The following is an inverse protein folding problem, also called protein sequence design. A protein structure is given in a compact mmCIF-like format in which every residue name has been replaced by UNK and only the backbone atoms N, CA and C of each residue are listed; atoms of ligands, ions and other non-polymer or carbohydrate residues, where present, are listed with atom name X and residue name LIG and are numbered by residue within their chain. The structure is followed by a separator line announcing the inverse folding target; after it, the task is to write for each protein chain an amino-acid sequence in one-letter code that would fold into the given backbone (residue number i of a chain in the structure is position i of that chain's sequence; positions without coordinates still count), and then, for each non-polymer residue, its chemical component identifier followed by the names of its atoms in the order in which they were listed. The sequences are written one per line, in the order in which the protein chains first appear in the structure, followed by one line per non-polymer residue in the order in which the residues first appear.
data_IF_480612855387
#
_entry.id   IF_480612855387
#
_cell.length_a   1.000
_cell.length_b   1.000
_cell.length_c   1.000
_cell.angle_alpha   90.00
_cell.angle_beta   90.00
_cell.angle_gamma   90.00
#
_symmetry.space_group_name_H-M   'P 1'
#
loop_
_entity.id
_entity.type
_entity.pdbx_description
1 polymer ?
#
# COMPACT_ATOMS: atom_id res chain seq x y z
N UNK A 1 44.23 -18.76 19.70
CA UNK A 1 42.67 -18.47 19.65
C UNK A 1 42.25 -18.80 18.22
N UNK A 2 43.38 -18.33 17.04
CA UNK A 2 42.87 -19.09 15.20
C UNK A 2 42.48 -20.44 15.27
N UNK A 3 43.50 -21.48 15.62
CA UNK A 3 42.89 -22.59 15.35
C UNK A 3 41.52 -23.32 15.87
N UNK A 4 41.48 -22.51 17.14
CA UNK A 4 40.36 -22.90 17.61
C UNK A 4 39.04 -22.47 16.96
N UNK A 5 39.29 -21.45 16.41
CA UNK A 5 38.03 -20.54 15.60
C UNK A 5 38.02 -21.26 13.87
N UNK A 6 39.05 -21.33 13.42
CA UNK A 6 39.05 -22.10 11.88
C UNK A 6 37.92 -23.50 12.46
N UNK A 7 38.54 -24.54 13.47
CA UNK A 7 37.88 -26.10 14.16
C UNK A 7 36.25 -25.41 13.68
N UNK A 8 36.00 -24.42 14.51
CA UNK A 8 34.45 -23.80 14.46
C UNK A 8 34.03 -23.77 13.56
N UNK A 9 34.95 -23.33 12.35
CA UNK A 9 34.57 -22.40 11.11
C UNK A 9 34.17 -23.51 10.21
N UNK A 10 34.59 -24.79 10.45
CA UNK A 10 34.79 -25.82 9.35
C UNK A 10 33.68 -26.73 9.99
N UNK A 11 33.58 -27.09 11.02
CA UNK A 11 32.18 -27.61 11.72
C UNK A 11 31.07 -26.75 11.47
N UNK A 12 30.43 -25.56 11.36
CA UNK A 12 29.97 -24.99 10.90
C UNK A 12 29.53 -25.26 9.55
N UNK A 13 30.44 -24.71 8.58
CA UNK A 13 30.58 -24.94 7.44
C UNK A 13 30.05 -26.28 6.88
N UNK A 14 30.50 -27.67 7.30
CA UNK A 14 29.96 -28.90 7.25
C UNK A 14 28.36 -29.03 7.71
N UNK A 15 28.11 -28.33 8.78
CA UNK A 15 26.56 -28.37 9.22
C UNK A 15 25.54 -27.73 8.35
N UNK A 16 25.98 -26.02 7.91
CA UNK A 16 25.56 -25.46 6.57
C UNK A 16 25.47 -26.11 5.33
N UNK A 17 26.28 -26.67 5.04
CA UNK A 17 26.12 -27.79 3.17
C UNK A 17 25.33 -28.85 3.71
N UNK A 18 25.19 -29.79 5.01
CA UNK A 18 24.46 -30.76 5.02
C UNK A 18 22.93 -29.91 5.28
N UNK A 19 22.59 -28.74 6.08
CA UNK A 19 21.19 -28.08 6.17
C UNK A 19 20.85 -27.93 4.45
N UNK A 20 21.76 -27.29 3.76
CA UNK A 20 21.55 -26.73 2.24
C UNK A 20 21.18 -27.95 1.69
N UNK A 21 21.99 -29.13 1.21
CA UNK A 21 21.21 -30.70 1.08
C UNK A 21 20.18 -30.93 1.35
N UNK A 22 19.62 -31.11 2.50
CA UNK A 22 17.99 -31.15 3.24
C UNK A 22 17.06 -30.37 2.93
N UNK A 23 17.56 -29.15 2.62
CA UNK A 23 16.73 -28.05 2.79
C UNK A 23 16.39 -27.13 1.51
N UNK A 24 17.40 -27.57 0.79
CA UNK A 24 17.65 -26.70 -0.66
C UNK A 24 18.21 -25.84 -0.53
N UNK A 25 19.46 -25.19 -1.39
CA UNK A 25 19.76 -24.14 -1.75
C UNK A 25 19.50 -22.92 -1.23
N UNK A 26 20.30 -22.07 -0.39
CA UNK A 26 20.20 -20.87 0.38
C UNK A 26 18.93 -21.10 1.81
N UNK A 27 18.81 -21.94 2.05
CA UNK A 27 18.06 -22.51 3.63
C UNK A 27 18.84 -21.43 4.59
N UNK A 28 20.01 -21.41 4.24
CA UNK A 28 20.67 -21.17 5.64
C UNK A 28 21.93 -20.26 4.86
N UNK A 29 21.88 -19.03 4.75
CA UNK A 29 23.01 -18.25 4.02
C UNK A 29 23.74 -16.95 5.65
N UNK A 30 24.85 -16.33 5.02
CA UNK A 30 24.98 -15.49 6.27
C UNK A 30 24.83 -13.99 5.34
N UNK A 31 23.98 -13.16 6.34
CA UNK A 31 23.59 -12.25 5.81
C UNK A 31 24.62 -11.38 4.99
N UNK A 32 25.53 -11.13 5.35
CA UNK A 32 26.56 -10.75 4.30
C UNK A 32 27.17 -11.28 3.32
N UNK A 33 26.47 -12.48 3.19
CA UNK A 33 26.70 -12.84 1.58
C UNK A 33 26.16 -13.07 0.57
N UNK A 34 24.76 -12.06 1.25
CA UNK A 34 23.79 -11.11 0.05
C UNK A 34 24.62 -10.11 -1.05
N UNK A 35 24.63 -9.92 -2.08
CA UNK A 35 24.93 -8.69 -2.89
C UNK A 35 24.30 -7.61 -1.61
N UNK A 36 24.97 -6.67 -1.75
CA UNK A 36 24.98 -5.50 -0.77
C UNK A 36 23.32 -4.63 -1.00
N UNK A 37 22.15 -5.13 -0.18
CA UNK A 37 21.34 -4.26 -0.05
C UNK A 37 20.32 -4.52 -1.03
N UNK A 38 19.80 -5.34 -1.87
CA UNK A 38 19.11 -4.97 -2.92
C UNK A 38 18.10 -3.91 -2.53
N UNK A 39 17.86 -3.06 -3.46
CA UNK A 39 16.57 -2.44 -2.96
C UNK A 39 15.49 -3.14 -3.26
N UNK A 40 14.57 -2.65 -2.08
CA UNK A 40 13.24 -3.23 -2.36
C UNK A 40 12.64 -3.21 -3.08
N UNK A 41 12.20 -4.40 -4.16
CA UNK A 41 11.27 -4.15 -5.19
C UNK A 41 10.09 -3.77 -4.82
N UNK A 42 9.80 -2.25 -4.96
CA UNK A 42 8.26 -1.90 -5.16
C UNK A 42 7.62 -1.85 -5.85
N UNK A 43 6.11 -1.61 -5.97
CA UNK A 43 4.91 -1.00 -7.13
C UNK A 43 4.56 -0.01 -6.63
N UNK A 44 4.79 1.05 -7.58
CA UNK A 44 4.38 2.58 -7.23
C UNK A 44 2.79 2.39 -6.39
N UNK A 45 2.25 3.08 -5.92
CA UNK A 45 0.78 3.53 -5.22
C UNK A 45 0.09 4.60 -6.03
N UNK A 46 0.50 4.87 -6.78
CA UNK A 46 0.06 5.86 -7.68
C UNK A 46 0.11 7.45 -7.32
N UNK A 47 0.05 7.18 -6.08
CA UNK A 47 0.58 8.71 -5.27
C UNK A 47 2.03 9.10 -5.22
N UNK A 48 2.99 9.64 -5.54
CA UNK A 48 3.96 10.42 -5.63
C UNK A 48 4.92 10.44 -3.87
N UNK A 49 3.30 11.45 -3.18
CA UNK A 49 3.86 11.91 -2.21
C UNK A 49 3.60 10.69 -0.74
N UNK A 50 3.04 9.42 -1.37
CA UNK A 50 2.77 8.19 -0.46
C UNK A 50 3.76 7.48 -0.88
N UNK A 51 4.80 7.35 -2.09
CA UNK A 51 6.13 6.60 -2.29
C UNK A 51 7.33 6.69 -1.74
N UNK A 52 7.04 8.39 -1.66
CA UNK A 52 7.65 8.80 -0.69
C UNK A 52 7.74 8.62 0.58
N UNK A 53 6.52 8.90 1.39
CA UNK A 53 6.13 8.52 2.84
C UNK A 53 6.05 7.40 2.98
N UNK A 54 6.65 6.21 1.98
CA UNK A 54 6.57 4.78 2.06
C UNK A 54 8.47 4.56 2.33
N UNK A 55 9.10 5.33 1.57
CA UNK A 55 10.53 5.19 1.87
C UNK A 55 11.37 4.48 1.18
N UNK A 56 10.52 3.58 0.73
CA UNK A 56 11.16 2.67 -0.54
C UNK A 56 10.11 2.28 -2.04
N UNK A 57 9.87 3.97 -2.03
CA UNK A 57 9.33 4.22 -3.05
C UNK A 57 8.07 3.56 -4.00
N UNK A 58 7.05 2.83 -2.79
CA UNK A 58 6.19 1.85 -3.12
C UNK A 58 5.62 0.96 -2.58
N UNK A 59 4.91 0.36 -2.47
CA UNK A 59 4.35 -1.14 -2.14
C UNK A 59 5.38 -2.05 -2.52
N UNK A 60 5.73 -2.66 -1.21
CA UNK A 60 6.47 -3.62 -1.13
C UNK A 60 6.58 -5.47 -1.80
N UNK A 61 7.06 -5.43 -3.17
CA UNK A 61 6.90 -6.90 -4.16
C UNK A 61 7.10 -8.20 -2.63
N UNK A 62 6.71 -8.90 -2.65
CA UNK A 62 6.92 -10.34 -1.67
C UNK A 62 6.61 -10.24 -0.19
N UNK A 63 5.46 -9.55 -0.28
CA UNK A 63 5.01 -8.75 1.07
C UNK A 63 3.21 -8.48 1.46
N UNK A 64 2.68 -8.71 2.53
CA UNK A 64 1.73 -8.37 2.98
C UNK A 64 1.66 -7.23 3.23
N UNK A 65 0.40 -5.95 2.44
CA UNK A 65 0.48 -4.88 2.86
C UNK A 65 -1.33 -4.94 3.52
N UNK A 66 -1.67 -4.07 4.01
CA UNK A 66 -2.79 -3.67 4.89
C UNK A 66 -3.42 -2.38 4.54
N UNK A 67 -4.42 -1.60 4.06
CA UNK A 67 -5.49 -0.62 3.77
C UNK A 67 -6.23 -0.30 4.31
N UNK A 68 -6.75 0.17 5.47
CA UNK A 68 -7.40 0.43 5.94
C UNK A 68 -8.04 1.72 6.31
N UNK A 69 -9.51 1.97 6.64
CA UNK A 69 -9.51 3.37 7.14
C UNK A 69 -11.45 3.13 7.03
N UNK A 70 -12.56 4.60 7.18
CA UNK A 70 -13.37 4.84 6.72
C UNK A 70 -13.85 4.34 5.89
N UNK A 71 -15.46 4.20 5.30
CA UNK A 71 -15.73 3.79 4.36
C UNK A 71 -15.84 4.94 3.19
N UNK A 72 -15.53 4.55 1.98
CA UNK A 72 -15.71 6.19 1.45
C UNK A 72 -13.92 6.76 1.26
N UNK A 73 -13.16 6.12 1.93
CA UNK A 73 -12.21 6.66 2.43
C UNK A 73 -11.09 7.00 0.78
N UNK A 74 -11.25 5.99 0.05
CA UNK A 74 -10.10 5.89 -1.14
C UNK A 74 -9.72 4.17 -1.19
N UNK A 75 -9.84 3.64 -0.19
CA UNK A 75 -8.91 2.53 0.01
C UNK A 75 -8.95 1.31 -1.51
N UNK A 76 -9.82 0.91 -1.54
CA UNK A 76 -10.24 0.80 -3.37
C UNK A 76 -9.67 1.21 -4.39
N UNK A 77 -10.00 2.72 -4.37
CA UNK A 77 -8.99 3.61 -5.37
C UNK A 77 -7.63 3.33 -5.14
N UNK A 78 -7.32 3.36 -4.08
CA UNK A 78 -5.66 2.94 -3.65
C UNK A 78 -5.43 2.18 -4.63
N UNK A 79 -5.81 0.79 -4.06
CA UNK A 79 -5.32 -0.25 -4.46
C UNK A 79 -5.68 -0.63 -6.17
N UNK A 80 -6.63 0.12 -6.38
CA UNK A 80 -6.29 0.03 -8.35
C UNK A 80 -5.56 0.50 -8.82
N UNK A 81 -5.52 1.75 -8.07
CA UNK A 81 -3.91 2.59 -8.79
C UNK A 81 -2.56 1.68 -8.88
N UNK A 82 -2.33 0.39 -7.52
CA UNK A 82 -1.30 0.20 -7.98
C UNK A 82 -1.11 -1.20 -8.47
N UNK A 83 -2.15 -1.67 -9.00
CA UNK A 83 -2.62 -2.77 -9.79
C UNK A 83 -2.30 -1.94 -11.20
N UNK A 84 -2.72 -1.00 -11.18
CA UNK A 84 -2.53 -0.19 -12.49
C UNK A 84 -1.26 0.43 -13.27
N UNK A 85 -0.43 0.48 -11.80
CA UNK A 85 1.15 0.51 -11.78
C UNK A 85 2.06 -0.43 -11.74
N UNK A 86 1.36 -1.59 -11.67
CA UNK A 86 1.83 -2.83 -12.00
C UNK A 86 1.64 -3.64 -13.22
N UNK A 87 0.42 -3.32 -13.73
CA UNK A 87 0.26 -3.11 -14.87
C UNK A 87 0.73 -2.68 -16.06
N UNK A 88 1.27 -1.37 -15.75
CA UNK A 88 2.41 -0.48 -16.66
C UNK A 88 3.67 -1.00 -16.76
N UNK A 89 4.03 -1.76 -15.61
CA UNK A 89 5.41 -2.03 -15.93
C UNK A 89 5.17 -3.61 -16.30
N UNK A 90 4.48 -3.99 -17.04
CA UNK A 90 4.05 -5.17 -17.47
C UNK A 90 3.42 -6.18 -16.52
N UNK A 91 3.13 -6.11 -15.32
CA UNK A 91 3.30 -7.30 -14.30
C UNK A 91 1.72 -7.94 -14.40
N UNK A 92 1.65 -8.43 -13.55
CA UNK A 92 0.10 -9.73 -13.73
C UNK A 92 -0.39 -9.05 -12.50
N UNK A 93 -1.80 -8.91 -12.28
CA UNK A 93 -2.39 -8.63 -11.15
C UNK A 93 -3.90 -9.19 -11.46
N UNK A 94 -4.47 -9.27 -10.14
CA UNK A 94 -5.48 -10.52 -10.10
C UNK A 94 -5.94 -9.53 -8.61
N UNK A 95 -7.09 -9.61 -8.50
CA UNK A 95 -8.52 -8.75 -7.31
C UNK A 95 -9.20 -10.03 -7.10
N UNK A 96 -9.65 -9.97 -5.92
CA UNK A 96 -11.03 -11.05 -4.86
C UNK A 96 -12.01 -10.18 -4.73
N UNK A 97 -12.47 -9.98 -5.16
CA UNK A 97 -13.57 -9.22 -4.87
C UNK A 97 -14.67 -9.50 -3.86
N UNK A 98 -14.50 -9.47 -2.57
CA UNK A 98 -15.56 -10.48 -1.57
C UNK A 98 -16.34 -9.55 -1.41
N UNK A 99 -16.72 -8.24 -1.38
CA UNK A 99 -17.68 -7.00 -1.25
C UNK A 99 -18.50 -7.09 -2.45
N UNK A 100 -18.10 -8.04 -3.48
CA UNK A 100 -19.46 -7.62 -4.95
C UNK A 100 -19.35 -6.18 -5.31
N UNK A 101 -18.54 -5.62 -4.89
CA UNK A 101 -18.91 -4.25 -5.12
C UNK A 101 -17.69 -3.61 -6.70
N UNK A 102 -16.98 -4.43 -7.24
CA UNK A 102 -15.89 -3.83 -7.81
C UNK A 102 -16.31 -3.31 -9.27
N UNK A 103 -16.05 -1.64 -9.58
CA UNK A 103 -16.53 -1.26 -11.04
C UNK A 103 -15.82 -1.21 -11.76
N UNK A 104 -15.36 -1.95 -12.79
CA UNK A 104 -15.05 -2.00 -14.14
C UNK A 104 -14.46 -0.83 -14.77
N UNK A 105 -15.71 0.30 -15.09
CA UNK A 105 -15.60 1.25 -15.74
C UNK A 105 -14.68 2.26 -14.87
N UNK A 106 -14.59 2.50 -13.74
CA UNK A 106 -14.10 2.96 -13.04
C UNK A 106 -12.59 2.61 -12.79
N UNK A 107 -11.77 1.48 -12.79
CA UNK A 107 -10.64 0.85 -12.54
C UNK A 107 -10.13 1.18 -14.03
N UNK A 108 -10.75 1.22 -15.29
CA UNK A 108 -10.49 1.36 -16.61
C UNK A 108 -10.17 3.09 -16.38
N UNK A 109 -10.84 3.75 -15.95
CA UNK A 109 -10.21 5.06 -16.00
C UNK A 109 -9.34 5.21 -15.39
N UNK A 110 -9.14 4.45 -14.22
CA UNK A 110 -7.92 4.49 -13.30
C UNK A 110 -6.87 4.14 -13.88
N UNK A 111 -6.93 3.84 -15.56
CA UNK A 111 -5.79 2.86 -16.21
C UNK A 111 -5.63 1.55 -15.97
N UNK A 112 -6.46 0.73 -14.83
CA UNK A 112 -5.93 -0.65 -14.88
C UNK A 112 -6.91 -1.01 -16.57
N UNK A 113 -5.98 -2.14 -17.31
CA UNK A 113 -6.19 -3.19 -18.08
C UNK A 113 -7.07 -4.30 -17.42
N UNK A 114 -8.40 -4.26 -17.63
CA UNK A 114 -9.20 -5.00 -17.78
C UNK A 114 -9.58 -5.87 -17.77
N UNK A 115 -8.82 -6.24 -19.31
CA UNK A 115 -8.93 -7.66 -20.42
C UNK A 115 -7.59 -8.32 -19.39
N UNK A 116 -6.80 -8.04 -19.12
CA UNK A 116 -5.65 -9.28 -18.43
C UNK A 116 -5.89 -8.58 -16.85
N UNK A 117 -6.98 -8.03 -16.70
CA UNK A 117 -6.76 -8.46 -14.66
C UNK A 117 -7.56 -9.91 -14.09
N UNK A 118 -7.36 -10.68 -13.47
CA UNK A 118 -7.68 -11.50 -13.23
C UNK A 118 -8.68 -11.48 -11.27
N UNK A 119 -10.27 -11.52 -11.96
CA UNK A 119 -11.08 -10.96 -10.78
C UNK A 119 -11.90 -12.74 -10.48
N UNK A 120 -12.22 -12.68 -9.07
CA UNK A 120 -12.59 -13.51 -8.11
C UNK A 120 -13.61 -12.80 -7.22
N UNK A 121 -15.03 -13.37 -7.68
CA UNK A 121 -16.26 -12.91 -6.98
C UNK A 121 -16.55 -14.32 -5.77
N UNK A 122 -15.84 -14.29 -5.34
CA UNK A 122 -16.16 -15.60 -3.70
C UNK A 122 -16.90 -15.68 -3.22
N UNK A 123 -17.64 -17.05 -2.70
CA UNK A 123 -18.78 -17.10 -1.96
C UNK A 123 -18.96 -16.77 -0.45
N UNK A 124 -17.57 -17.22 -0.11
CA UNK A 124 -16.96 -17.82 1.51
C UNK A 124 -15.58 -17.32 1.42
N UNK A 125 -15.33 -16.98 2.60
CA UNK A 125 -13.59 -16.26 2.95
C UNK A 125 -12.94 -17.40 2.84
N UNK A 126 -12.86 -18.93 3.02
CA UNK A 126 -12.13 -20.00 2.67
C UNK A 126 -11.95 -20.41 1.17
N UNK A 127 -12.90 -19.72 0.34
CA UNK A 127 -12.94 -19.55 -1.31
C UNK A 127 -11.65 -18.34 -1.49
N UNK A 128 -12.71 -17.65 -1.03
CA UNK A 128 -11.59 -16.27 -1.38
C UNK A 128 -10.12 -16.44 -0.92
N UNK A 129 -9.61 -17.14 -0.03
CA UNK A 129 -8.33 -17.51 0.34
C UNK A 129 -7.52 -18.29 -0.46
N UNK A 130 -7.88 -19.17 -0.57
CA UNK A 130 -7.51 -20.27 -1.68
C UNK A 130 -7.42 -19.91 -3.30
N UNK A 131 -8.22 -19.58 -3.13
CA UNK A 131 -7.60 -19.38 -4.53
C UNK A 131 -6.92 -17.38 -4.80
N UNK A 132 -7.00 -16.96 -3.46
CA UNK A 132 -5.68 -16.24 -3.81
C UNK A 132 -4.21 -17.15 -3.02
N UNK A 133 -4.23 -17.68 -2.93
CA UNK A 133 -3.21 -18.85 -2.33
C UNK A 133 -2.72 -19.60 -3.29
N UNK A 134 -3.64 -19.96 -4.15
CA UNK A 134 -3.15 -20.63 -5.71
C UNK A 134 -2.73 -20.11 -6.81
N UNK A 135 -3.51 -18.71 -6.72
CA UNK A 135 -2.77 -17.56 -7.39
C UNK A 135 -1.64 -17.38 -7.27
N UNK A 136 -1.39 -16.79 -6.11
CA UNK A 136 0.30 -16.53 -5.62
C UNK A 136 1.34 -17.72 -5.40
N UNK A 137 0.92 -18.56 -5.69
CA UNK A 137 1.47 -19.76 -5.53
C UNK A 137 2.25 -20.57 -6.81
N UNK A 138 1.53 -20.20 -8.22
CA UNK A 138 1.98 -20.31 -9.40
C UNK A 138 2.67 -19.74 -9.73
N UNK A 139 3.59 -18.43 -8.80
CA UNK A 139 4.67 -17.62 -9.10
C UNK A 139 4.40 -16.48 -10.63
N UNK A 140 3.15 -16.75 -10.56
CA UNK A 140 2.58 -15.65 -12.01
C UNK A 140 2.42 -14.31 -11.90
N UNK A 141 1.49 -14.10 -10.18
CA UNK A 141 0.89 -13.06 -9.47
C UNK A 141 2.30 -11.53 -9.26
N UNK A 142 2.03 -10.50 -9.78
CA UNK A 142 3.05 -9.64 -9.46
C UNK A 142 1.94 -8.69 -7.97
N UNK A 143 0.63 -8.94 -8.29
CA UNK A 143 0.13 -7.98 -6.97
C UNK A 143 -1.70 -8.57 -6.77
N UNK A 144 -1.66 -8.68 -5.60
CA UNK A 144 -3.25 -9.20 -5.40
C UNK A 144 -3.96 -8.66 -4.50
N UNK A 145 -5.15 -8.13 -4.75
CA UNK A 145 -5.84 -7.06 -3.83
C UNK A 145 -7.14 -8.34 -3.39
N UNK A 146 -7.21 -8.18 -1.93
CA UNK A 146 -8.53 -8.75 -1.76
C UNK A 146 -9.28 -7.82 -0.82
N UNK A 147 -10.69 -7.29 -1.21
CA UNK A 147 -11.58 -6.54 -1.11
C UNK A 147 -13.08 -7.27 -0.57
N UNK A 148 -13.32 -7.05 0.84
CA UNK A 148 -12.23 -6.98 1.85
C UNK A 148 -12.07 -8.16 3.02
N UNK A 149 -11.46 -7.64 3.77
CA UNK A 149 -11.31 -8.75 5.27
C UNK A 149 -12.69 -8.81 5.88
N UNK A 150 -13.50 -7.23 6.11
CA UNK A 150 -14.42 -7.63 6.31
C UNK A 150 -15.39 -8.40 5.83
N UNK A 151 -15.43 -8.60 4.15
CA UNK A 151 -16.31 -9.81 3.91
C UNK A 151 -16.08 -10.94 3.93
N UNK A 152 -14.65 -11.67 4.24
CA UNK A 152 -14.09 -12.91 4.25
C UNK A 152 -14.75 -13.70 5.59
N UNK A 153 -16.40 -13.92 5.00
CA UNK A 153 -17.08 -14.34 5.85
C UNK A 153 -16.86 -16.17 6.14
N UNK A 154 -16.43 -16.70 7.06
CA UNK A 154 -16.62 -17.89 7.09
C UNK A 154 -17.58 -19.03 6.67
N UNK A 155 -17.49 -20.12 5.73
CA UNK A 155 -18.37 -20.79 5.45
C UNK A 155 -19.74 -20.97 6.05
N UNK A 156 -19.39 -21.89 7.10
CA UNK A 156 -20.53 -22.36 8.61
C UNK A 156 -20.99 -20.90 9.09
N UNK A 157 -20.34 -19.58 8.73
CA UNK A 157 -21.33 -18.40 9.22
C UNK A 157 -22.43 -18.18 7.95
N UNK A 158 -22.23 -18.43 6.86
CA UNK A 158 -23.07 -18.33 5.99
C UNK A 158 -23.86 -19.49 5.81
N UNK A 159 -23.58 -20.42 6.15
CA UNK A 159 -24.59 -21.65 6.49
C UNK A 159 -25.98 -21.69 7.33
N UNK A 160 -25.31 -20.72 8.55
CA UNK A 160 -25.87 -20.54 9.72
C UNK A 160 -26.90 -20.07 9.82
N UNK A 161 -27.67 -19.80 10.77
CA UNK A 161 -28.72 -18.72 11.23
C UNK A 161 -28.54 -17.63 11.87
N UNK A 162 -29.21 -16.77 11.01
CA UNK A 162 -29.09 -15.41 11.65
C UNK A 162 -29.28 -14.89 13.36
N UNK A 163 -28.11 -14.81 13.64
CA UNK A 163 -28.32 -15.09 15.22
C UNK A 163 -27.52 -15.97 15.97
N UNK A 164 -26.76 -16.65 15.18
CA UNK A 164 -26.24 -17.94 15.75
C UNK A 164 -24.90 -17.57 16.17
N UNK A 165 -24.42 -17.52 17.39
CA UNK A 165 -23.26 -17.14 17.89
C UNK A 165 -22.15 -17.70 17.42
N UNK A 166 -21.20 -17.30 16.36
CA UNK A 166 -20.07 -17.64 16.35
C UNK A 166 -18.85 -16.99 16.66
N UNK A 167 -18.35 -17.14 17.77
CA UNK A 167 -17.69 -15.92 18.23
C UNK A 167 -16.13 -16.38 17.63
N UNK A 168 -15.29 -15.04 16.75
CA UNK A 168 -14.10 -14.92 16.44
C UNK A 168 -13.64 -16.21 15.32
N UNK A 169 -14.62 -16.40 14.37
CA UNK A 169 -14.60 -17.78 13.53
C UNK A 169 -13.78 -17.02 12.51
N UNK A 170 -14.41 -15.67 11.67
CA UNK A 170 -13.52 -14.53 11.03
C UNK A 170 -11.76 -14.69 11.04
N UNK A 171 -11.51 -14.53 12.75
CA UNK A 171 -9.84 -14.28 13.39
C UNK A 171 -9.11 -15.21 12.87
N UNK A 172 -10.00 -16.75 13.26
CA UNK A 172 -9.08 -18.05 12.67
C UNK A 172 -8.99 -18.27 11.75
N UNK A 173 -9.63 -17.93 10.90
CA UNK A 173 -9.33 -18.24 9.25
C UNK A 173 -8.18 -17.19 9.05
N UNK A 174 -8.13 -16.01 9.20
CA UNK A 174 -7.00 -15.36 8.82
C UNK A 174 -5.92 -15.67 9.70
N UNK A 175 -6.04 -15.57 10.67
CA UNK A 175 -4.73 -16.47 11.29
C UNK A 175 -4.10 -17.87 10.69
N UNK A 176 -4.97 -18.76 9.83
CA UNK A 176 -4.87 -20.10 9.75
C UNK A 176 -3.95 -19.70 8.06
N UNK A 177 -4.77 -18.49 7.56
CA UNK A 177 -4.72 -17.95 6.32
C UNK A 177 -3.38 -17.27 5.98
N UNK A 178 -3.25 -16.36 7.07
CA UNK A 178 -1.51 -15.70 7.14
C UNK A 178 -0.86 -16.20 7.10
N UNK A 179 -0.65 -17.51 7.78
CA UNK A 179 0.64 -18.60 8.32
C UNK A 179 0.65 -19.28 6.42
N UNK A 180 -0.21 -19.40 6.46
CA UNK A 180 -0.54 -20.61 4.81
C UNK A 180 0.49 -19.32 3.75
N UNK A 181 -0.33 -18.23 3.72
CA UNK A 181 0.31 -16.94 2.82
C UNK A 181 1.32 -16.47 2.48
N UNK A 182 1.96 -15.93 4.06
CA UNK A 182 3.15 -15.36 4.20
C UNK A 182 4.40 -15.78 3.58
N UNK A 183 4.42 -17.19 3.83
CA UNK A 183 5.40 -18.00 3.01
C UNK A 183 5.51 -18.19 1.57
N UNK A 184 4.62 -18.50 1.13
CA UNK A 184 4.48 -18.56 -0.23
C UNK A 184 4.54 -16.71 -0.99
N UNK A 185 3.87 -15.90 -0.26
CA UNK A 185 4.06 -14.00 -0.63
C UNK A 185 5.58 -14.19 -1.00
N UNK A 186 6.43 -14.81 0.37
CA UNK A 186 7.88 -14.25 -0.08
C UNK A 186 8.36 -14.28 -0.72
N UNK A 187 8.18 -15.57 -1.22
CA UNK A 187 9.16 -17.35 -1.99
C UNK A 187 8.70 -16.39 -3.63
N UNK A 188 7.56 -16.35 -3.59
CA UNK A 188 6.76 -16.02 -5.59
C UNK A 188 7.15 -14.42 -5.67
N UNK A 189 7.19 -13.58 -4.78
CA UNK A 189 7.89 -11.84 -4.89
C UNK A 189 6.13 -11.03 -5.32
N UNK A 190 5.47 -12.04 -4.85
CA UNK A 190 3.40 -11.17 -4.73
C UNK A 190 3.52 -9.87 -3.94
N UNK A 191 2.88 -8.70 -4.49
CA UNK A 191 2.33 -7.87 -3.25
C UNK A 191 1.08 -8.45 -2.66
N UNK A 192 0.33 -8.69 -1.80
CA UNK A 192 -0.64 -8.99 -1.37
C UNK A 192 -1.66 -8.21 -0.54
N UNK A 193 -2.35 -7.30 -1.13
CA UNK A 193 -2.88 -6.02 -0.65
C UNK A 193 -4.39 -6.79 0.32
N UNK A 194 -4.28 -6.28 1.32
CA UNK A 194 -5.38 -6.92 2.52
C UNK A 194 -6.11 -5.23 2.28
N UNK A 195 -7.65 -4.92 1.65
CA UNK A 195 -8.27 -4.21 1.97
C UNK A 195 -9.07 -4.17 3.51
N UNK A 196 -9.66 -3.46 4.08
CA UNK A 196 -9.98 -3.42 5.95
C UNK A 196 -10.58 -2.82 6.20
N UNK A 197 -11.78 -2.86 6.53
CA UNK A 197 -12.79 -1.66 7.50
C UNK A 197 -12.65 -1.48 8.76
N UNK A 198 -12.94 -0.42 9.15
CA UNK A 198 -12.78 -0.17 10.49
C UNK A 198 -14.19 -0.56 11.14
N UNK A 199 -14.07 -0.75 12.86
CA UNK A 199 -15.02 -1.31 13.50
C UNK A 199 -15.06 -0.45 15.03
N UNK A 200 -15.72 -0.26 16.05
CA UNK A 200 -15.21 0.35 17.03
C UNK A 200 -15.29 -0.94 17.96
N UNK A 201 -14.55 -0.71 19.24
CA UNK A 201 -14.49 -1.78 20.36
C UNK A 201 -15.21 -1.01 20.97
N UNK A 202 -16.66 -2.06 21.64
CA UNK A 202 -17.28 -1.69 22.63
C UNK A 202 -16.24 -1.98 24.08
N UNK A 203 -16.79 -0.54 25.09
CA UNK A 203 -16.39 -1.05 26.20
C UNK A 203 -14.78 -0.51 26.86
N UNK A 204 -14.50 -0.07 25.32
CA UNK A 204 -13.06 1.31 24.99
C UNK A 204 -13.61 2.77 26.07
N UNK A 205 -13.21 2.99 27.32
CA UNK A 205 -13.47 4.53 27.51
C UNK A 205 -12.41 5.41 27.86
N UNK A 206 -11.05 4.81 27.52
CA UNK A 206 -9.85 5.93 27.69
C UNK A 206 -8.75 5.18 26.14
N UNK A 207 -8.44 5.99 24.86
CA UNK A 207 -7.40 5.81 24.34
C UNK A 207 -8.13 5.51 23.02
N UNK A 208 -7.98 5.13 21.27
CA UNK A 208 -8.15 4.94 20.59
C UNK A 208 -9.53 3.71 20.36
N UNK A 209 -10.82 3.56 20.19
CA UNK A 209 -11.72 2.57 20.03
C UNK A 209 -11.46 1.80 18.51
N UNK A 210 -10.86 2.23 17.86
CA UNK A 210 -11.10 2.03 16.46
C UNK A 210 -10.01 0.30 16.43
N UNK A 211 -10.64 -0.23 15.39
CA UNK A 211 -9.99 -1.58 15.32
C UNK A 211 -10.38 -2.08 13.65
N UNK A 212 -9.80 -3.21 13.85
CA UNK A 212 -9.58 -3.44 11.83
C UNK A 212 -9.93 -5.15 12.59
N UNK A 213 -10.92 -5.55 11.21
CA UNK A 213 -11.74 -6.85 11.14
C UNK A 213 -10.68 -7.95 10.95
N UNK A 214 -11.21 -9.05 11.16
CA UNK A 214 -10.41 -10.55 10.95
C UNK A 214 -9.58 -10.42 12.17
N UNK A 215 -9.65 -10.16 12.90
CA UNK A 215 -8.52 -10.31 14.37
C UNK A 215 -7.23 -9.67 14.42
N UNK A 216 -6.24 -10.34 15.07
CA UNK A 216 -4.94 -9.66 15.00
C UNK A 216 -3.53 -9.53 14.27
N UNK A 217 -4.04 -11.47 13.19
CA UNK A 217 -2.93 -11.58 12.52
C UNK A 217 -2.37 -10.68 11.69
N UNK A 218 -3.61 -10.26 10.55
CA UNK A 218 -2.94 -9.54 9.79
C UNK A 218 -2.51 -8.03 10.10
N UNK A 219 -2.74 -7.73 11.08
CA UNK A 219 -1.82 -6.59 11.84
C UNK A 219 -0.25 -7.21 12.10
N UNK A 220 -0.22 -8.29 12.54
CA UNK A 220 1.09 -8.70 12.45
C UNK A 220 2.15 -9.38 11.52
N UNK A 221 1.59 -9.95 10.79
CA UNK A 221 2.10 -10.70 8.99
C UNK A 221 1.61 -9.54 8.33
N UNK A 222 0.89 -7.83 8.18
CA UNK A 222 1.70 -7.07 7.43
C UNK A 222 2.79 -6.58 7.53
N UNK A 223 3.41 -6.34 6.69
CA UNK A 223 5.33 -5.72 6.83
C UNK A 223 4.65 -3.94 6.35
N UNK A 224 3.19 -3.61 5.71
CA UNK A 224 3.26 -2.13 5.79
C UNK A 224 2.01 -1.98 5.67
N UNK A 225 1.26 -1.34 6.98
CA UNK A 225 -0.22 -0.76 7.26
C UNK A 225 -0.38 0.30 7.04
N UNK A 226 -1.45 0.97 6.03
CA UNK A 226 -1.72 2.40 5.98
C UNK A 226 -2.84 2.74 6.28
N UNK A 227 -3.47 3.93 7.24
CA UNK A 227 -4.79 3.94 7.75
C UNK A 227 -4.97 5.49 6.97
N UNK A 228 -6.30 5.34 5.32
CA UNK A 228 -6.71 6.27 4.54
C UNK A 228 -7.98 6.93 5.35
N UNK A 229 -8.08 8.34 5.33
CA UNK A 229 -9.11 9.01 5.57
C UNK A 229 -9.47 9.91 4.69
N UNK A 230 -10.39 10.10 4.41
CA UNK A 230 -11.07 11.53 3.87
C UNK A 230 -10.49 12.72 4.78
N UNK A 231 -10.16 13.83 4.49
CA UNK A 231 -10.12 15.27 5.12
C UNK A 231 -11.54 15.89 5.03
N UNK A 232 -12.29 16.40 6.31
CA UNK A 232 -13.16 16.96 6.20
C UNK A 232 -13.74 18.22 5.00
N UNK A 233 -13.05 18.34 3.86
CA UNK A 233 -12.98 19.55 2.97
C UNK A 233 -12.95 18.77 1.65
N UNK A 234 -14.62 18.78 1.67
CA UNK A 234 -14.59 18.31 -0.02
C UNK A 234 -14.04 19.13 -1.13
N UNK A 235 -13.67 18.89 -2.26
CA UNK A 235 -12.90 19.41 -3.13
C UNK A 235 -14.46 20.19 -4.02
N UNK A 236 -14.46 21.63 -4.31
CA UNK A 236 -15.74 21.49 -4.82
C UNK A 236 -15.29 22.64 -6.18
N UNK A 237 -16.51 22.53 -7.30
CA UNK A 237 -16.17 24.19 -8.10
C UNK A 237 -16.10 24.88 -8.06
N UNK A 238 -16.43 26.02 -8.97
CA UNK A 238 -16.90 27.32 -8.86
C UNK A 238 -18.20 27.18 -8.21
N UNK A 239 -18.90 26.31 -8.70
CA UNK A 239 -20.54 25.90 -8.80
C UNK A 239 -21.03 25.65 -7.71
N UNK A 240 -19.93 25.02 -7.05
CA UNK A 240 -20.04 24.51 -5.37
C UNK A 240 -20.52 22.78 -5.49
N UNK A 241 -20.45 21.82 -6.61
CA UNK A 241 -20.65 20.47 -6.67
C UNK A 241 -19.33 20.22 -6.44
N UNK A 242 -19.62 19.06 -5.53
CA UNK A 242 -18.00 18.05 -5.15
C UNK A 242 -17.63 17.32 -6.23
N UNK A 243 -15.89 17.75 -6.51
CA UNK A 243 -15.61 17.36 -8.04
C UNK A 243 -14.54 16.09 -7.24
N UNK A 244 -14.22 15.90 -5.53
CA UNK A 244 -13.69 14.93 -5.16
C UNK A 244 -13.32 15.02 -3.69
N UNK A 245 -12.28 14.54 -3.05
CA UNK A 245 -11.80 14.30 -2.19
C UNK A 245 -10.57 14.72 -1.41
N UNK A 246 -9.63 15.89 -0.87
CA UNK A 246 -8.56 15.67 -0.03
C UNK A 246 -8.69 14.13 0.95
N UNK A 247 -7.65 13.60 0.71
CA UNK A 247 -7.49 12.35 1.67
C UNK A 247 -5.95 12.35 2.32
N UNK A 248 -6.24 12.01 3.43
CA UNK A 248 -4.93 11.88 4.32
C UNK A 248 -4.89 10.46 4.47
N UNK A 249 -3.15 9.89 3.99
CA UNK A 249 -2.82 8.38 4.42
C UNK A 249 -1.68 8.54 5.47
N UNK A 250 -1.41 7.90 6.62
CA UNK A 250 -0.94 7.61 8.00
C UNK A 250 -0.10 6.03 7.93
N UNK A 251 1.38 6.16 7.49
CA UNK A 251 2.06 4.68 7.63
C UNK A 251 1.83 4.16 8.74
N UNK A 252 1.13 3.45 9.62
CA UNK A 252 0.80 3.12 10.42
C UNK A 252 1.79 1.50 11.04
N UNK A 253 2.35 0.88 10.31
CA UNK A 253 3.30 0.05 10.32
C UNK A 253 4.01 0.48 8.99
N UNK A 254 5.69 0.13 9.20
CA UNK A 254 6.19 0.07 8.30
C UNK A 254 7.94 -0.93 8.60
N UNK A 255 7.76 -1.82 8.20
CA UNK A 255 9.04 -2.63 8.46
C UNK A 255 10.25 -2.68 7.53
N UNK A 256 10.49 -2.04 6.43
CA UNK A 256 11.27 -1.73 5.30
C UNK A 256 11.47 -0.17 5.54
N UNK A 257 11.52 0.64 6.08
CA UNK A 257 11.68 2.23 6.27
C UNK A 257 10.87 2.73 7.58
N UNK A 258 11.03 3.97 7.73
CA UNK A 258 10.65 4.75 9.34
C UNK A 258 9.61 4.34 8.94
N UNK A 259 8.55 4.29 10.33
CA UNK A 259 6.82 4.22 10.22
C UNK A 259 6.76 5.47 10.88
N UNK A 260 5.37 6.29 10.63
CA UNK A 260 4.61 6.91 10.68
C UNK A 260 4.59 8.62 10.34
N UNK A 261 5.10 8.17 8.98
CA UNK A 261 5.13 9.33 7.60
C UNK A 261 3.30 9.54 7.56
N UNK A 262 3.03 10.59 6.83
CA UNK A 262 2.10 10.87 6.01
C UNK A 262 2.23 11.36 4.92
N UNK A 263 1.05 11.20 4.38
CA UNK A 263 0.92 11.71 2.72
C UNK A 263 -0.31 12.06 1.89
N UNK A 264 -0.67 12.80 2.14
CA UNK A 264 -1.43 13.75 1.53
C UNK A 264 -2.19 14.60 -0.25
N UNK A 265 -3.21 13.78 -0.41
CA UNK A 265 -3.16 13.85 -2.00
C UNK A 265 -5.18 13.94 -2.10
N UNK A 266 -5.05 14.37 -3.44
CA UNK A 266 -7.03 14.60 -3.92
C UNK A 266 -7.18 13.48 -4.91
N UNK A 267 -7.84 12.69 -4.47
CA UNK A 267 -8.96 11.80 -5.10
C UNK A 267 -9.69 12.40 -6.17
N UNK A 268 -9.71 12.58 -7.15
CA UNK A 268 -10.79 13.21 -7.82
C UNK A 268 -11.91 12.04 -8.26
N UNK A 269 -13.30 12.41 -8.31
CA UNK A 269 -14.16 11.42 -8.74
C UNK A 269 -13.96 10.97 -10.46
N UNK A 270 -14.47 9.92 -10.63
CA UNK A 270 -14.26 9.32 -12.24
C UNK A 270 -12.38 9.21 -12.83
N UNK A 271 -11.51 9.75 -11.92
CA UNK A 271 -9.93 10.05 -12.24
C UNK A 271 -8.87 9.67 -11.51
N UNK A 272 -9.32 9.21 -10.13
CA UNK A 272 -8.53 9.01 -8.64
C UNK A 272 -7.26 9.99 -8.56
N UNK A 273 -6.85 9.41 -8.09
CA UNK A 273 -5.45 10.28 -7.48
C UNK A 273 -4.74 10.83 -8.13
N UNK A 274 -4.67 12.40 -7.89
CA UNK A 274 -4.02 13.87 -8.50
C UNK A 274 -2.76 13.78 -8.92
N UNK A 275 -1.99 13.07 -9.41
CA UNK A 275 -0.70 13.41 -9.46
C UNK A 275 -0.39 14.57 -10.09
N UNK A 276 -0.84 15.21 -10.83
CA UNK A 276 -0.37 16.95 -10.83
C UNK A 276 -0.64 17.64 -9.27
N UNK A 277 -1.73 17.29 -8.93
CA UNK A 277 -2.23 17.99 -7.58
C UNK A 277 -0.59 17.88 -6.61
N UNK A 278 -0.53 16.86 -6.32
CA UNK A 278 0.90 16.15 -5.61
C UNK A 278 2.46 16.98 -6.25
N UNK A 279 2.53 17.27 -7.25
CA UNK A 279 3.79 17.47 -7.78
C UNK A 279 3.73 19.20 -7.28
N UNK A 280 2.37 20.05 -7.78
CA UNK A 280 2.18 21.47 -7.04
C UNK A 280 2.72 21.30 -5.66
N UNK A 281 2.22 20.66 -5.00
CA UNK A 281 1.86 20.48 -3.73
C UNK A 281 3.27 20.31 -3.27
N UNK A 282 3.73 19.17 -3.27
CA UNK A 282 5.62 19.12 -3.21
C UNK A 282 6.42 19.45 -3.53
N UNK A 283 5.93 19.84 -4.68
CA UNK A 283 7.07 21.21 -5.50
C UNK A 283 7.18 22.51 -4.33
N UNK A 284 5.71 23.34 -4.05
CA UNK A 284 5.82 24.54 -3.45
C UNK A 284 6.27 23.95 -2.71
N UNK A 285 6.29 22.83 -1.43
CA UNK A 285 6.83 22.66 -0.02
C UNK A 285 8.36 22.77 -0.17
N UNK A 286 8.87 21.71 -0.86
CA UNK A 286 10.44 21.78 -1.20
C UNK A 286 10.90 23.12 -1.91
N UNK A 287 10.14 23.70 -2.45
CA UNK A 287 10.33 25.17 -3.18
C UNK A 287 10.95 25.08 -4.47
N UNK A 288 10.69 23.81 -5.04
CA UNK A 288 10.91 24.06 -6.50
C UNK A 288 10.20 24.82 -7.53
N UNK A 289 8.87 24.70 -7.02
CA UNK A 289 7.76 25.52 -7.62
C UNK A 289 7.95 26.84 -6.73
N UNK A 290 7.51 28.02 -7.09
CA UNK A 290 7.56 29.20 -6.75
C UNK A 290 6.83 29.74 -5.93
N UNK A 291 5.94 29.89 -5.03
CA UNK A 291 4.66 30.93 -4.63
C UNK A 291 4.79 31.91 -4.17
N UNK A 292 4.10 33.30 -5.25
CA UNK A 292 4.46 34.44 -4.62
C UNK A 292 2.82 34.97 -4.30
N UNK A 293 2.40 34.66 -3.60
CA UNK A 293 0.99 34.98 -3.08
C UNK A 293 0.20 33.87 -3.48
N UNK A 294 -0.77 34.53 -4.54
CA UNK A 294 -1.47 33.14 -5.32
C UNK A 294 -0.69 32.85 -6.80
N UNK A 295 0.16 33.39 -6.66
CA UNK A 295 1.25 33.17 -8.20
C UNK A 295 2.14 31.39 -7.97
N UNK A 296 1.93 31.11 -8.51
CA UNK A 296 3.22 29.86 -9.06
C UNK A 296 4.20 30.02 -9.69
N UNK A 297 5.38 29.68 -9.95
CA UNK A 297 6.31 29.92 -10.99
C UNK A 297 7.23 29.25 -10.78
N UNK A 298 8.23 28.80 -11.91
CA UNK A 298 9.00 27.46 -12.15
C UNK A 298 9.95 28.11 -12.74
N UNK A 299 11.34 28.23 -12.36
CA UNK A 299 12.72 28.61 -12.89
C UNK A 299 12.58 30.04 -13.42
N UNK A 300 11.88 30.55 -12.60
CA UNK A 300 11.76 32.53 -13.15
C UNK A 300 10.28 32.55 -13.67
N UNK A 301 9.75 31.54 -14.50
CA UNK A 301 9.13 31.92 -15.46
C UNK A 301 7.39 31.65 -14.55
N UNK A 302 6.19 32.65 -14.61
CA UNK A 302 4.67 32.15 -14.13
C UNK A 302 4.22 31.17 -14.79
N UNK A 303 3.83 30.16 -13.83
CA UNK A 303 2.98 28.95 -14.84
C UNK A 303 1.66 29.31 -14.81
N UNK A 304 0.82 29.72 -13.39
CA UNK A 304 -0.35 29.50 -12.74
C UNK A 304 -0.69 30.66 -12.01
N UNK A 305 -2.06 31.24 -11.64
CA UNK A 305 -2.11 31.69 -10.71
C UNK A 305 -3.33 31.22 -10.02
N UNK A 306 -2.99 30.28 -8.84
CA UNK A 306 -3.83 29.48 -7.94
C UNK A 306 -3.42 28.19 -8.05
N UNK A 307 -4.42 27.47 -7.11
CA UNK A 307 -3.41 25.97 -6.84
C UNK A 307 -4.16 24.99 -8.50
N UNK A 308 -5.22 25.31 -8.59
CA UNK A 308 -6.61 24.56 -9.53
C UNK A 308 -5.66 25.08 -11.20
N UNK A 309 -5.27 25.98 -11.30
CA UNK A 309 -4.70 26.25 -12.29
C UNK A 309 -2.98 26.09 -12.72
N UNK A 310 -2.55 26.03 -11.55
CA UNK A 310 -1.58 25.28 -11.63
C UNK A 310 -1.09 23.60 -12.13
N UNK A 311 -2.57 23.44 -11.67
CA UNK A 311 -2.33 21.69 -11.45
C UNK A 311 -3.05 21.45 -12.97
N UNK A 312 -3.61 22.34 -13.75
CA UNK A 312 -4.32 22.18 -14.78
C UNK A 312 -2.56 22.19 -15.78
N UNK A 313 -1.85 23.20 -15.80
CA UNK A 313 -0.72 23.62 -16.10
C UNK A 313 -0.07 22.22 -16.23
N UNK A 314 0.21 21.73 -15.30
CA UNK A 314 1.06 20.58 -14.78
C UNK A 314 0.63 19.13 -15.67
N UNK A 315 -0.73 19.14 -15.51
CA UNK A 315 -1.20 17.87 -16.66
C UNK A 315 -1.44 18.52 -18.25
N UNK A 316 -1.62 19.48 -18.49
CA UNK A 316 -1.11 19.63 -20.29
C UNK A 316 0.11 19.63 -20.80
N UNK A 317 1.44 19.68 -19.50
CA UNK A 317 2.34 19.60 -19.92
C UNK A 317 3.60 18.55 -19.83
N UNK A 318 3.32 17.51 -19.83
CA UNK A 318 3.74 16.04 -19.34
C UNK A 318 5.35 16.28 -18.90
N UNK A 319 6.02 16.29 -19.76
CA UNK A 319 7.55 16.93 -19.43
C UNK A 319 8.16 17.70 -18.57
N UNK A 320 7.10 18.13 -18.41
CA UNK A 320 7.55 19.67 -17.63
C UNK A 320 7.20 18.67 -16.15
N UNK A 321 6.03 18.40 -15.97
CA UNK A 321 5.36 17.30 -15.13
C UNK A 321 6.69 16.12 -14.64
N UNK A 322 7.04 15.35 -15.76
CA UNK A 322 8.61 14.62 -15.33
C UNK A 322 9.43 15.22 -14.68
N UNK A 323 10.03 16.37 -14.99
CA UNK A 323 11.29 17.67 -15.25
C UNK A 323 10.89 17.74 -13.35
N UNK A 324 9.75 18.19 -12.86
CA UNK A 324 9.34 18.93 -11.78
C UNK A 324 9.50 17.38 -10.76
N UNK A 325 8.92 16.24 -10.76
CA UNK A 325 8.95 15.02 -10.09
C UNK A 325 10.48 14.27 -9.78
N UNK A 326 11.17 14.28 -11.10
CA UNK A 326 12.56 14.04 -10.84
C UNK A 326 13.30 14.76 -9.84
N UNK A 327 13.09 16.39 -9.93
CA UNK A 327 13.25 17.55 -9.15
C UNK A 327 13.39 17.17 -7.63
N UNK A 328 12.01 17.38 -7.75
CA UNK A 328 11.36 16.42 -6.33
C UNK A 328 12.12 15.26 -5.84
N UNK A 329 12.19 14.31 -6.43
CA UNK A 329 13.26 12.50 -5.53
C UNK A 329 14.71 13.26 -5.84
N UNK A 330 15.19 13.85 -6.29
CA UNK A 330 16.77 14.36 -6.34
C UNK A 330 16.59 15.23 -4.75
N UNK A 331 15.76 16.07 -4.75
CA UNK A 331 16.16 16.98 -3.72
C UNK A 331 15.65 16.30 -2.42
N UNK A 332 14.87 15.07 -2.11
CA UNK A 332 14.28 13.93 -1.00
C UNK A 332 15.73 13.19 -0.65
N UNK A 333 16.22 12.75 -1.98
CA UNK A 333 18.05 12.03 -1.83
C UNK A 333 18.65 12.41 -1.02
N UNK A 334 18.47 14.55 -1.56
CA UNK A 334 20.10 14.80 -1.09
C UNK A 334 19.59 15.17 0.15
N UNK A 335 18.24 15.67 0.37
CA UNK A 335 17.96 15.92 1.86
C UNK A 335 18.18 14.95 2.70
N UNK A 336 18.71 14.84 3.78
CA UNK A 336 18.37 14.15 4.91
C UNK A 336 16.78 14.47 5.57
N UNK A 337 16.09 13.15 5.10
CA UNK A 337 14.47 12.61 5.70
C UNK A 337 14.01 14.11 6.35
N UNK A 338 13.33 15.14 5.54
CA UNK A 338 12.46 15.62 5.95
C UNK A 338 11.99 15.55 7.10
N UNK A 339 11.88 15.96 8.16
CA UNK A 339 11.06 16.30 9.58
C UNK A 339 9.27 16.45 8.55
N UNK A 340 8.92 14.96 8.39
CA UNK A 340 6.85 15.15 8.19
C UNK A 340 6.93 15.27 9.63
N UNK A 341 6.00 16.37 9.61
CA UNK A 341 5.94 16.63 11.10
C UNK A 341 5.06 15.31 11.91
N UNK A 342 6.00 14.83 13.02
CA UNK A 342 5.49 13.96 14.38
C UNK A 342 4.30 15.16 14.55
N UNK A 343 2.77 14.41 14.78
CA UNK A 343 1.81 15.18 15.38
C UNK A 343 2.15 14.81 16.83
N UNK A 344 2.21 16.28 17.44
CA UNK A 344 2.54 15.97 18.91
C UNK A 344 1.12 15.33 19.27
N UNK A 345 1.54 14.52 20.27
CA UNK A 345 -0.20 13.91 21.03
C UNK A 345 0.12 14.62 22.06
N UNK A 346 -0.96 15.19 22.17
CA UNK A 346 -1.60 16.08 23.08
C UNK A 346 -2.39 15.49 24.47
N UNK A 347 -1.37 15.10 25.34
CA UNK A 347 -1.52 14.61 26.39
C UNK A 347 -2.38 15.57 27.59
N UNK A 348 -4.20 15.32 26.98
CA UNK A 348 -4.72 16.13 28.29
C UNK A 348 -5.86 14.54 28.33
#
# INVERSE_FOLDING_TARGET
MSKERDEKLKALQLTVDRLEKTYGKGSIMKLGDKPVLDEIDSISTGSLGLDIALGIGGLPKGRVVEIYGPESSGKTTLAIHAIAESQKKGGIAAFIDAEHAFDRAYAEALGVNTEDLLISQPDNGEQALEIAENLIRSGAIDIIVIDSVAALVPKSEIEGEMGESKMGLQARLMSQAMRKLTGTIGKTGCCCIFINQLREKIGVMFGNPETTTGGNALKFYASLRMDIRRTSNAIKDKDGNILGNRVKVKVVKNKMAPPFRTAEFDIMYGQGISKSGEIVDLGSDMGVIQKSGSWFSYEGTKIAQGRDSAKQFIEDNPELSKEIEEKIKLKLATGKLVKVAAGEEEES
#
